data_IF_398405185901
#
_entry.id   IF_398405185901
#
_cell.length_a   1.000
_cell.length_b   1.000
_cell.length_c   1.000
_cell.angle_alpha   90.00
_cell.angle_beta   90.00
_cell.angle_gamma   90.00
#
_symmetry.space_group_name_H-M   'P 1'
#
loop_
_entity.id
_entity.type
_entity.pdbx_description
1 polymer ?
#
# COMPACT_ATOMS: atom_id res chain seq x y z
N UNK A 1 31.04 21.55 1.92
CA UNK A 1 30.59 23.04 2.98
C UNK A 1 29.33 23.80 2.25
N UNK A 2 29.09 24.21 0.84
CA UNK A 2 28.04 24.37 0.39
C UNK A 2 26.74 23.85 1.15
N UNK A 3 26.53 22.67 0.73
CA UNK A 3 24.98 22.12 0.94
C UNK A 3 24.70 22.44 2.52
N UNK A 4 25.53 22.57 3.98
CA UNK A 4 24.77 22.55 4.86
C UNK A 4 24.51 24.16 4.84
N UNK A 5 25.10 25.27 4.56
CA UNK A 5 24.70 26.57 4.89
C UNK A 5 22.67 26.69 4.08
N UNK A 6 22.94 25.94 2.80
CA UNK A 6 21.77 26.40 2.22
C UNK A 6 20.63 25.47 2.71
N UNK A 7 20.89 24.09 3.50
CA UNK A 7 19.89 23.25 4.09
C UNK A 7 19.46 24.53 6.00
N UNK A 8 20.74 24.99 6.16
CA UNK A 8 20.29 26.06 7.43
C UNK A 8 19.55 26.85 7.01
N UNK A 9 19.72 27.22 5.91
CA UNK A 9 19.10 28.96 5.54
C UNK A 9 17.54 27.86 5.13
N UNK A 10 17.48 27.17 4.55
CA UNK A 10 15.92 26.31 4.98
C UNK A 10 15.24 26.15 5.66
N UNK A 11 15.85 25.58 6.77
CA UNK A 11 15.65 25.43 8.39
C UNK A 11 14.86 26.51 8.87
N UNK A 12 15.90 28.07 8.73
CA UNK A 12 15.56 29.28 9.50
C UNK A 12 14.43 29.73 8.44
N UNK A 13 14.11 29.44 7.48
CA UNK A 13 12.80 29.72 6.63
C UNK A 13 11.52 28.92 6.99
N UNK A 14 11.88 27.65 7.49
CA UNK A 14 10.55 26.35 8.07
C UNK A 14 10.26 27.62 9.45
N UNK A 15 11.37 27.28 10.44
CA UNK A 15 10.83 28.11 11.71
C UNK A 15 10.46 29.24 11.76
N UNK A 16 10.90 30.54 10.59
CA UNK A 16 9.95 31.62 10.73
C UNK A 16 8.80 31.74 9.92
N UNK A 17 8.56 30.42 9.16
CA UNK A 17 6.99 30.14 8.98
C UNK A 17 5.82 29.74 9.94
N UNK A 18 6.87 29.15 11.15
CA UNK A 18 5.60 27.96 11.79
C UNK A 18 5.93 29.31 12.87
N UNK A 19 6.72 30.23 12.96
CA UNK A 19 6.71 31.56 14.15
C UNK A 19 5.84 32.40 13.31
N UNK A 20 5.51 32.54 12.32
CA UNK A 20 4.33 33.13 11.81
C UNK A 20 3.04 32.49 11.70
N UNK A 21 3.06 31.48 11.60
CA UNK A 21 1.78 30.62 11.83
C UNK A 21 1.34 30.66 13.05
N UNK A 22 1.86 30.49 14.07
CA UNK A 22 1.97 30.84 15.70
C UNK A 22 1.27 31.99 16.12
N UNK A 23 1.86 32.85 15.01
CA UNK A 23 1.38 34.46 15.45
C UNK A 23 0.05 34.99 14.64
N UNK A 24 -0.50 33.48 14.10
CA UNK A 24 -1.59 34.38 13.46
C UNK A 24 -1.57 35.18 12.55
N UNK A 25 -0.22 36.05 11.79
CA UNK A 25 -0.61 36.58 10.57
C UNK A 25 -0.78 36.63 9.24
N UNK A 26 -0.55 35.39 9.02
CA UNK A 26 -0.89 34.51 7.33
C UNK A 26 -2.66 34.45 7.43
N UNK A 27 -3.53 35.22 6.19
CA UNK A 27 -4.88 33.87 6.23
C UNK A 27 -4.77 32.99 6.35
N UNK A 28 -3.90 32.08 6.05
CA UNK A 28 -4.16 30.65 6.33
C UNK A 28 -4.31 30.06 7.18
N UNK A 29 -3.57 30.87 8.44
CA UNK A 29 -3.56 30.61 10.03
C UNK A 29 -4.61 30.97 10.86
N UNK A 30 -5.48 32.14 10.10
CA UNK A 30 -6.84 32.30 10.84
C UNK A 30 -7.92 31.80 10.08
N UNK A 31 -7.68 30.54 9.31
CA UNK A 31 -8.56 29.95 8.77
C UNK A 31 -8.98 28.96 9.78
N UNK A 32 -10.08 28.91 10.02
CA UNK A 32 -10.73 27.73 11.11
C UNK A 32 -11.52 26.82 10.56
N UNK A 33 -11.50 26.93 8.74
CA UNK A 33 -12.49 25.71 8.07
C UNK A 33 -11.32 24.69 8.31
N UNK A 34 -12.61 23.23 8.15
CA UNK A 34 -11.66 22.02 8.69
C UNK A 34 -10.85 21.93 6.79
N UNK A 35 -9.61 22.37 7.09
CA UNK A 35 -8.38 21.91 5.73
C UNK A 35 -8.84 20.51 5.24
N UNK A 36 -8.84 19.44 6.10
CA UNK A 36 -9.48 17.73 5.62
C UNK A 36 -10.86 17.55 6.30
N UNK A 37 -11.98 17.40 5.21
CA UNK A 37 -13.31 17.06 5.36
C UNK A 37 -12.93 15.88 6.19
N UNK A 38 -13.96 15.60 6.82
CA UNK A 38 -14.36 14.43 7.80
C UNK A 38 -14.33 12.94 6.71
N UNK A 39 -15.08 13.27 5.50
CA UNK A 39 -14.67 12.31 4.26
C UNK A 39 -13.36 11.80 4.21
N UNK A 40 -12.92 12.99 3.43
CA UNK A 40 -10.85 12.71 3.16
C UNK A 40 -10.59 12.10 4.41
N UNK A 41 -10.29 12.23 5.76
CA UNK A 41 -9.49 11.31 7.03
C UNK A 41 -9.95 10.22 7.20
N UNK A 42 -11.57 9.93 6.77
CA UNK A 42 -12.40 8.59 7.13
C UNK A 42 -11.82 7.73 5.85
N UNK A 43 -11.60 8.30 4.17
CA UNK A 43 -10.91 7.81 3.24
C UNK A 43 -9.53 7.04 3.57
N UNK A 44 -8.68 8.12 4.17
CA UNK A 44 -7.16 7.67 4.16
C UNK A 44 -6.51 7.44 5.22
N UNK A 45 -8.00 6.86 5.91
CA UNK A 45 -7.71 5.98 7.57
C UNK A 45 -7.91 4.53 7.13
N UNK A 46 -9.00 4.42 5.85
CA UNK A 46 -9.59 2.98 5.90
C UNK A 46 -8.13 2.55 4.68
N UNK A 47 -7.89 3.33 4.12
CA UNK A 47 -6.79 3.54 3.29
C UNK A 47 -5.28 2.91 3.86
N UNK A 48 -5.15 3.12 4.89
CA UNK A 48 -3.88 3.47 5.72
C UNK A 48 -4.36 1.84 6.85
N UNK A 49 -5.44 1.74 7.21
CA UNK A 49 -5.90 0.44 7.50
C UNK A 49 -6.31 -0.33 6.70
N UNK A 50 -6.13 -0.66 6.13
CA UNK A 50 -5.90 -1.88 4.45
C UNK A 50 -5.03 -2.05 4.33
N UNK A 51 -4.42 -1.25 3.72
CA UNK A 51 -3.01 -1.60 3.49
C UNK A 51 -2.20 -2.50 5.11
N UNK A 52 -2.43 -1.83 5.78
CA UNK A 52 -1.52 -2.50 7.53
C UNK A 52 -2.69 -3.69 7.28
N UNK A 53 -3.61 -4.06 7.08
CA UNK A 53 -4.30 -5.16 6.86
C UNK A 53 -3.71 -6.19 6.07
N UNK A 54 -3.39 -6.06 4.90
CA UNK A 54 -2.79 -6.93 4.47
C UNK A 54 -1.30 -7.21 4.70
N UNK A 55 -0.95 -6.27 4.85
CA UNK A 55 0.56 -6.51 5.95
C UNK A 55 0.59 -7.77 6.98
N UNK A 56 -0.54 -7.71 7.69
CA UNK A 56 -0.91 -8.59 8.16
C UNK A 56 -1.05 -9.83 8.18
N UNK A 57 -2.60 -10.19 7.44
CA UNK A 57 -2.41 -11.06 6.75
C UNK A 57 -2.01 -12.17 5.48
N UNK A 58 -0.71 -11.34 4.62
CA UNK A 58 0.33 -11.59 3.49
C UNK A 58 1.11 -12.34 5.09
N UNK A 59 1.28 -12.12 6.51
CA UNK A 59 1.88 -13.26 7.64
C UNK A 59 1.02 -14.26 7.65
N UNK A 60 -0.54 -14.12 7.16
CA UNK A 60 -1.20 -16.01 7.71
C UNK A 60 -1.42 -16.54 6.43
N UNK A 61 -1.83 -15.56 5.26
CA UNK A 61 -2.60 -16.52 4.45
C UNK A 61 -1.56 -16.67 3.77
N UNK A 62 -0.41 -15.99 3.50
CA UNK A 62 0.85 -15.59 2.58
C UNK A 62 0.35 -14.15 1.17
N UNK A 63 1.27 -14.03 0.44
CA UNK A 63 0.91 -12.62 -0.46
C UNK A 63 0.43 -13.03 -1.51
N UNK A 64 0.36 -13.93 -2.25
CA UNK A 64 -0.81 -14.03 -3.45
C UNK A 64 -2.58 -14.11 -2.92
N UNK A 65 -2.48 -15.04 -1.51
CA UNK A 65 -4.60 -14.53 -0.80
C UNK A 65 -4.65 -13.65 -0.75
N UNK A 66 -3.25 -12.81 0.23
CA UNK A 66 -3.80 -11.73 0.68
C UNK A 66 -4.36 -10.43 -0.39
N UNK A 67 -3.13 -10.66 -1.53
CA UNK A 67 -3.47 -9.76 -2.56
C UNK A 67 -5.21 -9.89 -3.34
N UNK A 68 -5.64 -11.04 -3.77
CA UNK A 68 -7.05 -11.11 -3.62
C UNK A 68 -8.22 -10.64 -2.98
N UNK A 69 -7.79 -10.93 -1.66
CA UNK A 69 -8.57 -10.55 -0.39
C UNK A 69 -8.30 -8.67 -0.52
N UNK A 70 -7.19 -8.18 -0.49
CA UNK A 70 -6.84 -7.07 -0.43
C UNK A 70 -7.27 -6.33 -1.86
N UNK A 71 -7.34 -6.66 -3.19
CA UNK A 71 -8.04 -6.08 -4.42
C UNK A 71 -9.38 -6.53 -3.98
N UNK A 72 -10.43 -6.94 -3.71
CA UNK A 72 -11.75 -7.80 -3.52
C UNK A 72 -12.32 -6.32 -2.66
N UNK A 73 -11.13 -6.20 -1.90
CA UNK A 73 -11.87 -5.09 -0.43
C UNK A 73 -11.38 -3.78 -1.35
N UNK A 74 -10.18 -3.18 -1.86
CA UNK A 74 -9.73 -2.12 -2.48
C UNK A 74 -10.98 -1.65 -3.26
N UNK A 75 -10.80 -2.68 -4.68
CA UNK A 75 -11.69 -2.26 -5.34
C UNK A 75 -12.86 -2.02 -5.80
N UNK A 76 -13.76 -3.20 -5.24
CA UNK A 76 -15.04 -3.59 -4.84
C UNK A 76 -15.54 -2.03 -4.00
N UNK A 77 -15.28 -2.21 -2.37
CA UNK A 77 -15.33 -1.29 -1.74
C UNK A 77 -15.40 0.20 -1.17
N UNK A 78 -13.97 0.33 -1.82
CA UNK A 78 -13.68 2.05 -2.09
C UNK A 78 -13.34 2.30 -2.97
N UNK A 79 -13.10 2.08 -4.40
CA UNK A 79 -13.30 2.29 -5.74
C UNK A 79 -14.93 1.76 -6.57
N UNK A 80 -16.12 1.03 -5.94
CA UNK A 80 -17.17 0.97 -6.13
C UNK A 80 -17.43 0.67 -7.60
N UNK A 81 -16.15 -0.13 -7.79
CA UNK A 81 -16.19 -0.91 -9.40
C UNK A 81 -16.85 -1.96 -9.49
N UNK A 82 -17.43 -2.49 -11.25
CA UNK A 82 -18.36 -3.71 -11.40
C UNK A 82 -17.82 -4.84 -11.09
N UNK A 83 -18.64 -5.84 -10.76
CA UNK A 83 -17.76 -7.18 -10.20
C UNK A 83 -16.99 -7.63 -11.39
N UNK A 84 -17.19 -7.72 -12.53
CA UNK A 84 -16.23 -8.29 -13.74
C UNK A 84 -14.68 -7.71 -13.65
N UNK A 85 -14.99 -6.27 -13.11
CA UNK A 85 -13.81 -5.46 -13.02
C UNK A 85 -12.83 -6.14 -12.10
N UNK A 86 -13.73 -5.65 -10.61
CA UNK A 86 -13.16 -6.10 -9.34
C UNK A 86 -12.30 -7.46 -9.83
N UNK A 87 -13.13 -9.12 -9.78
CA UNK A 87 -12.75 -9.81 -10.27
C UNK A 87 -11.06 -9.67 -11.03
N UNK A 88 -11.29 -9.53 -12.44
CA UNK A 88 -10.22 -9.24 -13.18
C UNK A 88 -8.98 -8.63 -12.15
N UNK A 89 -9.24 -7.23 -11.50
CA UNK A 89 -7.66 -7.14 -10.82
C UNK A 89 -7.38 -7.77 -9.57
N UNK A 90 -8.87 -8.86 -9.05
CA UNK A 90 -8.26 -9.51 -8.05
C UNK A 90 -7.67 -10.33 -8.32
N UNK A 91 -8.11 -11.78 -9.30
CA UNK A 91 -7.46 -12.88 -9.95
C UNK A 91 -6.37 -11.88 -10.92
N UNK A 92 -6.40 -11.21 -11.59
CA UNK A 92 -4.90 -10.78 -12.41
C UNK A 92 -4.05 -10.57 -11.72
N UNK A 93 -3.84 -9.23 -10.67
CA UNK A 93 -2.84 -9.09 -9.79
C UNK A 93 -1.96 -10.19 -9.53
N UNK A 94 -2.36 -10.87 -8.57
CA UNK A 94 -1.74 -11.79 -8.50
C UNK A 94 -1.21 -12.84 -8.98
N UNK A 95 -1.64 -13.47 -10.21
CA UNK A 95 -1.31 -13.81 -10.98
C UNK A 95 -0.14 -13.51 -11.67
N UNK A 96 -0.31 -12.20 -12.10
CA UNK A 96 0.88 -11.45 -12.66
C UNK A 96 1.84 -10.90 -11.55
N UNK A 97 1.55 -10.54 -11.05
CA UNK A 97 3.14 -10.86 -9.22
C UNK A 97 3.92 -12.25 -9.19
N UNK A 98 2.89 -13.58 -9.39
CA UNK A 98 3.29 -15.09 -9.41
C UNK A 98 4.17 -14.80 -10.25
N UNK A 99 3.98 -14.98 -12.14
CA UNK A 99 5.04 -15.08 -13.36
C UNK A 99 6.18 -14.15 -12.98
N UNK A 100 6.09 -12.51 -12.27
CA UNK A 100 7.12 -11.81 -12.29
C UNK A 100 7.92 -12.23 -11.03
N UNK A 101 7.79 -12.61 -9.99
CA UNK A 101 8.59 -12.86 -8.54
C UNK A 101 9.09 -14.40 -8.54
N UNK A 102 8.15 -15.11 -8.68
CA UNK A 102 8.89 -16.43 -8.59
C UNK A 102 9.10 -17.07 -10.61
N UNK A 103 8.48 -16.87 -11.46
CA UNK A 103 9.01 -17.26 -12.83
C UNK A 103 10.19 -16.17 -13.21
N UNK A 104 9.75 -14.98 -13.41
CA UNK A 104 10.77 -13.95 -13.79
C UNK A 104 12.40 -13.50 -13.15
N UNK A 105 12.01 -13.50 -12.19
CA UNK A 105 13.10 -13.36 -11.05
C UNK A 105 13.40 -14.22 -9.72
N UNK A 106 12.96 -15.44 -9.87
CA UNK A 106 13.29 -16.69 -8.88
C UNK A 106 13.40 -15.91 -7.28
N UNK A 107 12.33 -15.34 -7.30
CA UNK A 107 12.16 -15.15 -5.72
C UNK A 107 11.23 -15.08 -4.65
N UNK A 108 11.16 -15.68 -4.08
CA UNK A 108 9.91 -16.10 -3.06
C UNK A 108 9.52 -14.91 -1.81
N UNK A 109 7.99 -14.81 -2.19
CA UNK A 109 7.15 -14.01 -1.39
C UNK A 109 7.10 -14.95 -0.24
N UNK A 110 6.43 -13.89 1.34
CA UNK A 110 5.65 -14.74 2.21
C UNK A 110 4.36 -15.68 1.89
N UNK A 111 4.76 -16.54 2.29
CA UNK A 111 3.50 -18.15 1.95
C UNK A 111 2.61 -18.35 3.02
N UNK A 112 3.26 -17.60 4.04
CA UNK A 112 2.13 -17.48 5.56
C UNK A 112 2.33 -18.73 5.77
N UNK A 113 0.94 -19.16 6.50
CA UNK A 113 1.27 -20.21 7.39
C UNK A 113 1.75 -21.71 6.85
N UNK A 114 1.75 -22.37 7.90
CA UNK A 114 2.50 -24.07 7.13
C UNK A 114 1.47 -24.96 5.64
N UNK A 115 0.38 -24.70 6.54
CA UNK A 115 -0.73 -25.25 5.10
C UNK A 115 -0.76 -24.61 4.11
N UNK A 116 -0.97 -23.00 3.40
CA UNK A 116 -0.16 -22.55 2.33
C UNK A 116 0.85 -22.22 1.64
N UNK A 117 1.90 -23.00 2.12
CA UNK A 117 2.99 -23.27 1.91
C UNK A 117 3.15 -24.41 1.39
N UNK A 118 2.32 -25.74 1.99
CA UNK A 118 2.37 -26.81 1.50
C UNK A 118 1.93 -26.81 -0.22
N UNK A 119 0.64 -26.04 0.45
CA UNK A 119 -0.33 -26.04 -1.30
C UNK A 119 0.56 -25.18 -2.01
N UNK A 120 1.59 -24.71 -1.49
CA UNK A 120 2.17 -23.64 -3.13
C UNK A 120 3.74 -24.09 -3.43
N UNK A 121 4.14 -25.12 -2.32
CA UNK A 121 5.06 -26.14 -2.57
C UNK A 121 4.76 -27.22 -3.97
N UNK A 122 3.26 -27.68 -3.81
CA UNK A 122 2.69 -28.60 -4.75
C UNK A 122 2.62 -27.58 -5.96
N UNK A 123 2.53 -26.58 -6.25
CA UNK A 123 2.26 -25.72 -7.70
C UNK A 123 3.51 -25.97 -7.87
N UNK A 124 4.34 -25.22 -7.27
CA UNK A 124 5.60 -24.97 -7.29
C UNK A 124 6.42 -26.18 -8.06
N UNK A 125 6.34 -27.47 -7.48
CA UNK A 125 7.10 -28.56 -7.92
C UNK A 125 6.18 -28.69 -9.47
N UNK A 126 4.78 -28.87 -9.39
CA UNK A 126 3.95 -29.02 -10.69
C UNK A 126 4.72 -27.95 -11.64
N UNK A 127 5.01 -27.04 -11.32
CA UNK A 127 5.57 -25.82 -12.52
C UNK A 127 7.08 -26.53 -13.01
N UNK A 128 7.75 -26.88 -12.16
CA UNK A 128 9.29 -27.33 -12.34
C UNK A 128 9.12 -28.58 -12.83
N UNK A 129 8.05 -29.51 -12.72
CA UNK A 129 8.00 -30.54 -13.55
C UNK A 129 7.81 -29.87 -15.05
N UNK A 130 7.43 -29.05 -15.47
CA UNK A 130 6.48 -29.12 -16.77
C UNK A 130 7.64 -28.38 -17.33
N UNK A 131 8.61 -27.00 -16.71
CA UNK A 131 9.56 -25.83 -17.65
C UNK A 131 10.83 -26.41 -17.18
N UNK A 132 11.02 -27.14 -16.52
CA UNK A 132 12.23 -27.93 -16.40
C UNK A 132 12.87 -29.87 -16.90
#
# INVERSE_FOLDING_TARGET
MWPFWLSAGMALASVATLVRWAQKKTPESRNTDPYISRDTIFLVSISAGSVLALLIMMTFIGTYLALVVFMLFFVRFMGRHSWPMTLGFAIGTPIFVYLLFEVALTKYLPKGLPIFEDAFLWVDNFRYEWFY
#
